data_IF_072517482372
#
_entry.id   IF_072517482372
#
_cell.length_a   1.000
_cell.length_b   1.000
_cell.length_c   1.000
_cell.angle_alpha   90.00
_cell.angle_beta   90.00
_cell.angle_gamma   90.00
#
_symmetry.space_group_name_H-M   'P 1'
#
loop_
_entity.id
_entity.type
_entity.pdbx_description
1 polymer ?
#
# COMPACT_ATOMS: atom_id res chain seq x y z
N UNK A 1 16.75 -17.50 -6.50
CA UNK A 1 16.62 -16.79 -5.30
C UNK A 1 15.61 -17.61 -4.65
N UNK A 2 15.50 -17.95 -3.26
CA UNK A 2 14.01 -17.83 -3.05
C UNK A 2 12.94 -16.72 -2.72
N UNK A 3 12.17 -16.96 -3.71
CA UNK A 3 11.00 -16.25 -4.13
C UNK A 3 10.08 -15.96 -2.85
N UNK A 4 10.56 -15.07 -2.10
CA UNK A 4 9.89 -14.84 -0.70
C UNK A 4 9.00 -14.03 -1.36
N UNK A 5 7.63 -14.66 -1.73
CA UNK A 5 6.06 -14.49 -1.48
C UNK A 5 6.11 -13.52 -0.65
N UNK A 6 5.88 -12.13 -0.52
CA UNK A 6 5.90 -11.13 0.24
C UNK A 6 4.48 -11.39 1.04
N UNK A 7 4.02 -11.49 2.54
CA UNK A 7 2.95 -12.04 2.57
C UNK A 7 2.08 -11.01 2.82
N UNK A 8 0.90 -11.21 2.43
CA UNK A 8 -0.47 -10.29 2.81
C UNK A 8 -0.35 -9.62 4.23
N UNK A 9 -0.83 -8.61 4.40
CA UNK A 9 -0.82 -8.32 6.18
C UNK A 9 -2.36 -7.85 6.17
N UNK A 10 -2.84 -7.60 7.41
CA UNK A 10 -3.87 -7.94 8.12
C UNK A 10 -4.38 -6.66 9.15
N UNK A 11 -5.02 -5.58 8.83
CA UNK A 11 -5.23 -4.59 9.79
C UNK A 11 -6.63 -4.08 10.39
N UNK A 12 -7.07 -3.13 11.52
CA UNK A 12 -8.45 -3.28 11.60
C UNK A 12 -8.33 -1.86 12.12
N UNK A 13 -9.44 -0.96 11.90
CA UNK A 13 -9.27 0.09 12.40
C UNK A 13 -10.83 0.96 12.20
N UNK A 14 -11.48 1.93 12.88
CA UNK A 14 -12.69 2.04 12.82
C UNK A 14 -12.62 3.49 11.93
N UNK A 15 -12.43 3.26 10.71
CA UNK A 15 -12.25 4.46 9.17
C UNK A 15 -13.37 5.03 8.86
N UNK A 16 -14.57 5.20 9.27
CA UNK A 16 -15.80 5.60 9.03
C UNK A 16 -16.44 6.18 10.50
N UNK A 17 -15.97 6.07 11.31
CA UNK A 17 -16.21 6.61 12.49
C UNK A 17 -17.19 6.36 13.81
N UNK A 18 -18.10 4.88 13.24
CA UNK A 18 -19.34 4.33 13.55
C UNK A 18 -19.53 3.68 14.75
N UNK A 19 -17.93 3.28 15.51
CA UNK A 19 -17.57 3.06 16.50
C UNK A 19 -17.23 1.21 16.36
N UNK A 20 -17.54 0.61 14.86
CA UNK A 20 -16.97 -0.70 14.40
C UNK A 20 -15.55 -0.74 13.90
N UNK A 21 -14.80 -1.59 14.11
CA UNK A 21 -14.04 -1.49 13.17
C UNK A 21 -13.19 -2.05 11.57
N UNK A 22 -13.31 -1.53 10.60
CA UNK A 22 -12.83 -2.42 9.72
C UNK A 22 -12.00 -2.83 9.52
N UNK A 23 -11.99 -3.72 8.59
CA UNK A 23 -10.75 -4.80 8.22
C UNK A 23 -9.76 -4.14 6.41
N UNK A 24 -8.68 -3.87 6.49
CA UNK A 24 -7.55 -3.64 5.79
C UNK A 24 -6.41 -5.22 5.52
N UNK A 25 -6.71 -5.45 4.26
CA UNK A 25 -6.21 -6.13 3.58
C UNK A 25 -5.08 -5.94 2.92
N UNK A 26 -4.45 -6.31 2.75
CA UNK A 26 -2.94 -5.71 1.81
C UNK A 26 -2.76 -6.96 1.61
N UNK A 27 -3.20 -6.76 0.14
CA UNK A 27 -2.93 -7.79 -1.45
C UNK A 27 -1.62 -7.67 -2.25
N UNK A 28 -1.51 -7.86 -3.37
CA UNK A 28 -0.64 -8.21 -4.12
C UNK A 28 -1.44 -8.55 -5.75
N UNK A 29 -1.67 -7.34 -6.57
CA UNK A 29 -2.60 -7.46 -7.67
C UNK A 29 -1.79 -7.27 -9.20
N UNK A 30 -2.02 -8.16 -10.05
CA UNK A 30 -1.38 -8.14 -11.43
C UNK A 30 -2.09 -6.84 -11.82
N UNK A 31 -0.95 -5.90 -12.42
CA UNK A 31 -1.97 -4.69 -13.08
C UNK A 31 -1.60 -4.91 -14.47
N UNK A 32 -2.62 -4.46 -15.39
CA UNK A 32 -2.84 -4.92 -16.72
C UNK A 32 -2.52 -3.41 -17.43
N UNK A 33 -1.42 -3.78 -18.08
CA UNK A 33 -0.06 -2.92 -18.61
C UNK A 33 -1.44 -1.93 -19.88
N UNK A 34 -1.66 -1.12 -19.55
CA UNK A 34 -2.10 -0.20 -20.10
C UNK A 34 -0.99 -0.44 -21.62
N UNK A 35 -1.27 -1.07 -22.69
CA UNK A 35 -0.86 -0.46 -23.70
C UNK A 35 0.11 0.62 -24.58
N UNK A 36 0.66 1.33 -23.77
CA UNK A 36 1.88 2.45 -24.28
C UNK A 36 1.54 2.72 -25.69
N UNK A 37 1.30 3.61 -26.34
CA UNK A 37 1.34 3.74 -27.52
C UNK A 37 3.14 4.34 -27.92
N UNK A 38 3.89 3.57 -27.80
CA UNK A 38 5.55 3.93 -27.73
C UNK A 38 5.36 4.25 -29.14
N UNK A 39 5.30 5.78 -29.88
CA UNK A 39 6.15 6.10 -31.08
C UNK A 39 7.71 6.71 -30.57
N UNK A 40 8.77 6.25 -31.00
CA UNK A 40 10.14 6.78 -31.28
C UNK A 40 10.98 6.65 -30.14
N UNK A 41 12.12 5.78 -31.12
CA UNK A 41 13.87 5.95 -30.39
C UNK A 41 13.94 4.90 -29.50
N UNK A 42 15.06 4.47 -30.23
CA UNK A 42 15.95 3.11 -29.41
C UNK A 42 17.28 3.52 -28.17
N UNK A 43 16.66 3.17 -27.27
CA UNK A 43 18.41 2.98 -26.31
C UNK A 43 17.99 1.54 -25.54
N UNK A 44 19.47 1.40 -25.26
CA UNK A 44 19.64 -0.35 -25.24
C UNK A 44 19.09 -0.62 -23.87
N UNK A 45 18.75 -1.93 -23.52
CA UNK A 45 18.13 -2.42 -22.06
C UNK A 45 16.53 -2.61 -22.15
N UNK A 46 16.06 -3.85 -23.13
CA UNK A 46 15.14 -3.78 -23.15
C UNK A 46 14.71 -5.28 -21.62
N UNK A 47 14.82 -4.38 -20.63
CA UNK A 47 14.37 -5.59 -19.18
C UNK A 47 12.84 -6.01 -20.14
N UNK A 48 12.45 -6.87 -19.97
CA UNK A 48 11.31 -7.82 -20.26
C UNK A 48 9.74 -6.78 -20.03
N UNK A 49 8.96 -7.62 -20.78
CA UNK A 49 7.69 -6.50 -20.16
C UNK A 49 7.26 -6.67 -18.93
N UNK A 50 7.96 -7.10 -17.62
CA UNK A 50 7.86 -7.79 -16.64
C UNK A 50 6.34 -7.39 -16.27
N UNK A 51 5.52 -8.51 -16.25
CA UNK A 51 4.27 -8.25 -15.51
C UNK A 51 3.92 -7.51 -14.01
N UNK A 52 3.70 -6.10 -14.42
CA UNK A 52 3.65 -5.20 -12.79
C UNK A 52 2.71 -5.53 -12.10
N UNK A 53 2.94 -5.79 -11.01
CA UNK A 53 2.31 -6.20 -9.94
C UNK A 53 2.21 -4.32 -8.69
N UNK A 54 1.09 -4.64 -8.20
CA UNK A 54 0.86 -2.97 -7.56
C UNK A 54 -0.10 -3.88 -5.75
N UNK A 55 0.40 -2.90 -4.77
CA UNK A 55 0.40 -3.60 -3.55
C UNK A 55 -1.08 -2.53 -3.28
N UNK A 56 -2.10 -3.57 -3.17
CA UNK A 56 -3.56 -3.13 -3.41
C UNK A 56 -3.63 -3.29 -2.15
N UNK A 57 -4.56 -2.64 -1.20
CA UNK A 57 -5.18 -2.44 -0.22
C UNK A 57 -6.88 -2.38 0.12
N UNK A 58 -7.14 -3.31 0.09
CA UNK A 58 -8.45 -3.71 0.28
C UNK A 58 -9.23 -3.42 1.21
N UNK A 59 -10.34 -2.86 1.58
CA UNK A 59 -11.43 -2.81 2.74
C UNK A 59 -12.29 -3.56 3.20
N UNK A 60 -12.28 -4.28 4.05
CA UNK A 60 -13.56 -5.15 4.14
C UNK A 60 -14.60 -4.20 5.54
N UNK A 61 -15.72 -4.65 5.65
CA UNK A 61 -16.42 -4.00 6.79
C UNK A 61 -16.10 -5.44 8.19
N UNK A 62 -15.99 -4.96 8.83
CA UNK A 62 -15.86 -5.74 10.56
C UNK A 62 -16.50 -6.64 10.46
N UNK A 63 -17.49 -7.60 9.90
CA UNK A 63 -17.88 -8.81 9.45
C UNK A 63 -17.33 -9.46 7.97
N UNK A 64 -16.28 -8.71 7.46
CA UNK A 64 -15.43 -9.22 6.48
C UNK A 64 -16.23 -9.12 4.87
N UNK A 65 -16.82 -8.46 4.95
CA UNK A 65 -17.62 -8.11 3.50
C UNK A 65 -17.02 -7.12 3.12
N UNK A 66 -16.86 -7.46 1.32
CA UNK A 66 -16.08 -6.00 0.65
C UNK A 66 -16.78 -4.65 0.47
N UNK A 67 -15.91 -3.98 0.76
CA UNK A 67 -16.51 -2.46 0.52
C UNK A 67 -16.27 -2.01 -0.64
N UNK A 68 -16.64 -0.77 -1.33
CA UNK A 68 -15.99 -0.54 -2.87
C UNK A 68 -14.50 0.15 -2.50
N UNK A 69 -14.02 0.51 -1.28
CA UNK A 69 -12.66 1.00 -0.64
C UNK A 69 -11.51 -0.11 -1.69
N UNK A 70 -10.33 0.54 -2.39
CA UNK A 70 -9.86 0.31 -2.64
C UNK A 70 -8.30 0.83 -2.74
N UNK A 71 -7.57 0.71 -2.32
CA UNK A 71 -5.71 1.48 -2.33
C UNK A 71 -4.97 0.83 -3.32
N UNK A 72 -4.66 1.66 -4.14
CA UNK A 72 -3.39 1.55 -5.13
C UNK A 72 -2.31 2.24 -3.96
N UNK A 73 -1.33 1.06 -3.21
CA UNK A 73 -0.39 1.65 -2.14
C UNK A 73 0.61 1.90 -3.37
N UNK A 74 1.27 3.32 -2.36
CA UNK A 74 2.24 4.12 -3.68
C UNK A 74 2.56 4.04 -5.13
N UNK A 75 1.39 4.24 -5.35
CA UNK A 75 1.15 3.89 -6.82
C UNK A 75 2.30 5.89 -7.66
N UNK A 76 2.06 4.80 -8.74
CA UNK A 76 2.96 5.98 -9.43
C UNK A 76 4.55 5.72 -8.95
N UNK A 77 5.00 5.10 -7.99
CA UNK A 77 6.16 5.49 -7.45
C UNK A 77 7.15 4.06 -8.11
N UNK A 78 6.71 3.15 -8.46
CA UNK A 78 7.25 1.97 -9.27
C UNK A 78 7.69 0.73 -7.87
N UNK A 79 7.07 1.01 -6.57
CA UNK A 79 6.66 -0.32 -5.61
C UNK A 79 6.29 -0.94 -6.24
N UNK A 80 6.44 -2.39 -6.01
CA UNK A 80 5.64 -3.69 -6.55
C UNK A 80 5.35 -4.71 -5.21
N UNK A 81 4.45 -5.26 -5.69
CA UNK A 81 4.00 -6.37 -4.52
C UNK A 81 3.27 -6.08 -3.27
N UNK A 82 2.74 -6.54 -2.23
CA UNK A 82 1.69 -6.02 -1.35
C UNK A 82 2.80 -4.77 -0.02
N UNK A 83 2.30 -4.17 0.13
CA UNK A 83 2.88 -3.30 1.52
C UNK A 83 2.03 -3.88 2.96
N UNK A 84 3.32 -3.26 3.83
CA UNK A 84 2.57 -3.06 5.51
C UNK A 84 1.32 -2.26 5.79
N UNK A 85 0.32 -2.63 6.63
CA UNK A 85 -0.43 -1.96 6.59
C UNK A 85 -0.73 -1.95 8.01
N UNK A 86 -1.31 -0.38 8.98
CA UNK A 86 -1.80 -0.47 10.01
C UNK A 86 -2.88 0.57 9.64
N UNK A 87 -3.91 0.83 10.68
CA UNK A 87 -4.91 1.65 10.86
C UNK A 87 -5.07 2.54 12.56
N UNK A 88 -5.51 3.74 12.23
CA UNK A 88 -5.54 4.69 13.64
C UNK A 88 -6.00 6.02 13.25
N UNK A 89 -6.34 6.59 14.27
CA UNK A 89 -6.95 8.12 14.91
C UNK A 89 -5.56 8.97 14.48
N UNK A 90 -4.99 9.49 13.41
CA UNK A 90 -3.41 9.74 13.71
C UNK A 90 -3.61 11.77 13.24
N UNK A 91 -4.85 12.11 13.08
CA UNK A 91 -5.59 13.63 13.51
C UNK A 91 -6.52 13.76 14.19
N UNK A 92 -6.83 12.88 15.39
CA UNK A 92 -7.66 13.11 16.26
C UNK A 92 -8.96 13.47 16.03
N UNK A 93 -9.50 13.33 14.48
CA UNK A 93 -10.76 13.43 13.78
C UNK A 93 -11.85 12.66 14.25
N UNK A 94 -11.58 11.46 15.38
CA UNK A 94 -12.16 10.29 15.77
C UNK A 94 -12.41 9.26 14.38
N UNK A 95 -11.95 9.54 13.61
CA UNK A 95 -12.07 8.23 12.35
C UNK A 95 -10.29 7.83 12.28
N UNK A 96 -10.21 6.16 12.05
CA UNK A 96 -8.54 5.92 11.63
C UNK A 96 -8.03 6.28 10.16
N UNK A 97 -7.12 6.59 10.10
CA UNK A 97 -6.51 6.63 8.76
C UNK A 97 -5.84 5.28 8.72
N UNK A 98 -5.62 5.04 7.13
CA UNK A 98 -4.52 4.17 6.59
C UNK A 98 -3.30 4.39 6.28
N UNK A 99 -2.25 3.46 7.29
CA UNK A 99 -0.71 3.38 7.24
C UNK A 99 -0.62 2.54 6.04
N UNK A 100 -0.02 2.85 5.42
CA UNK A 100 1.09 1.89 4.18
C UNK A 100 2.70 2.06 4.65
N UNK A 101 3.06 0.75 5.20
CA UNK A 101 4.75 0.43 4.95
C UNK A 101 4.80 -0.27 3.08
N UNK A 102 5.73 0.40 2.76
CA UNK A 102 6.14 -0.16 1.03
C UNK A 102 7.01 -1.47 1.43
N UNK A 103 6.68 -2.33 0.80
CA UNK A 103 7.17 -3.87 0.56
C UNK A 103 9.03 -3.52 0.11
N UNK A 104 9.85 -4.96 0.30
CA UNK A 104 11.14 -4.42 -0.29
C UNK A 104 11.31 -4.19 -1.90
N UNK A 105 11.94 -3.09 -2.00
CA UNK A 105 12.67 -2.58 -3.68
C UNK A 105 13.84 -2.25 -3.22
N UNK A 106 14.16 -3.29 -4.50
CA UNK A 106 16.09 -2.82 -5.07
C UNK A 106 16.29 -1.65 -5.34
N UNK A 107 15.55 -0.71 -6.38
CA UNK A 107 15.48 0.24 -6.24
C UNK A 107 15.13 1.91 -5.51
N UNK A 108 14.11 1.23 -4.62
CA UNK A 108 13.32 2.15 -4.36
C UNK A 108 13.63 2.01 -2.70
N UNK A 109 13.82 3.22 -1.66
CA UNK A 109 13.89 3.33 -0.26
C UNK A 109 12.87 3.25 0.05
N UNK A 110 12.45 2.49 1.29
CA UNK A 110 11.38 2.13 2.21
C UNK A 110 10.83 3.40 2.26
N UNK A 111 9.38 3.56 2.15
CA UNK A 111 8.43 4.44 2.17
C UNK A 111 7.21 4.30 3.15
N UNK A 112 6.74 5.03 4.03
CA UNK A 112 5.64 5.28 4.73
C UNK A 112 4.70 6.18 4.22
N UNK A 113 3.56 5.73 3.72
CA UNK A 113 2.33 6.76 2.91
C UNK A 113 1.09 6.43 4.13
N UNK A 114 0.56 7.73 4.20
CA UNK A 114 -0.74 7.92 4.87
C UNK A 114 -2.10 8.32 4.14
N UNK A 115 -3.25 7.01 4.54
CA UNK A 115 -4.27 7.47 3.33
C UNK A 115 -5.97 7.69 4.27
N UNK A 116 -7.21 8.21 3.75
CA UNK A 116 -7.98 8.14 4.60
C UNK A 116 -8.89 7.37 4.54
N UNK A 117 -9.57 6.98 5.31
CA UNK A 117 -10.63 5.81 5.50
C UNK A 117 -11.19 5.51 3.52
N UNK A 118 -11.21 6.56 3.29
CA UNK A 118 -11.80 6.68 1.44
C UNK A 118 -10.95 6.50 0.54
N UNK A 119 -9.99 6.34 1.02
CA UNK A 119 -8.75 5.81 0.31
C UNK A 119 -8.13 6.87 -0.47
N UNK A 120 -8.62 8.16 0.20
CA UNK A 120 -7.77 9.29 -0.80
C UNK A 120 -6.01 9.33 0.00
N UNK A 121 -4.93 9.11 -0.63
CA UNK A 121 -3.91 10.34 -0.18
C UNK A 121 -3.88 11.20 0.76
N UNK A 122 -3.42 11.42 1.71
CA UNK A 122 -3.53 12.34 2.70
C UNK A 122 -2.00 13.54 2.33
N UNK A 123 -1.42 13.73 1.60
CA UNK A 123 -0.05 13.88 1.12
C UNK A 123 0.90 13.56 2.44
N UNK A 124 0.81 12.91 3.09
CA UNK A 124 1.91 12.74 3.92
C UNK A 124 2.75 11.17 3.78
N UNK A 125 4.04 11.49 3.32
CA UNK A 125 5.28 10.55 2.52
C UNK A 125 6.36 10.48 3.32
N UNK A 126 6.69 9.62 3.96
CA UNK A 126 7.72 9.76 5.28
C UNK A 126 9.07 8.17 4.49
N UNK A 127 10.18 8.84 4.69
CA UNK A 127 11.37 7.95 4.26
C UNK A 127 11.71 7.03 5.51
N UNK A 128 11.25 5.75 6.06
CA UNK A 128 11.60 5.17 6.97
C UNK A 128 12.82 5.16 7.74
N UNK A 129 14.33 4.71 6.68
CA UNK A 129 15.47 4.18 6.04
C UNK A 129 16.29 4.90 5.18
N UNK A 130 17.79 4.61 5.42
CA UNK A 130 18.47 4.55 4.33
C UNK A 130 19.20 3.10 3.99
N UNK A 131 18.10 2.30 3.41
CA UNK A 131 18.47 0.68 3.37
C UNK A 131 17.54 0.56 1.88
N UNK A 132 17.30 -0.72 1.73
CA UNK A 132 17.08 -1.73 0.54
C UNK A 132 16.04 -2.65 0.92
N UNK A 133 15.28 -2.59 1.64
CA UNK A 133 14.49 -3.51 2.61
C UNK A 133 13.20 -2.74 2.59
N UNK A 134 12.18 -3.88 3.26
CA UNK A 134 10.51 -3.46 3.16
C UNK A 134 10.68 -2.65 4.74
N UNK A 135 9.66 -1.92 5.22
CA UNK A 135 9.28 -1.62 6.58
C UNK A 135 7.64 -2.25 6.95
N UNK A 136 7.85 -2.71 8.15
CA UNK A 136 6.68 -2.99 8.96
C UNK A 136 6.20 -1.87 9.62
N UNK A 137 4.73 -1.63 9.37
CA UNK A 137 4.60 -0.33 10.27
C UNK A 137 3.49 -1.02 11.07
N UNK A 138 3.10 -0.01 12.21
CA UNK A 138 2.06 -0.57 13.53
C UNK A 138 1.56 0.90 14.12
N UNK A 139 0.46 1.24 14.22
CA UNK A 139 0.06 2.19 15.18
C UNK A 139 -0.58 2.17 16.88
N UNK A 140 -0.58 2.66 17.67
CA UNK A 140 -1.11 2.21 18.90
C UNK A 140 -1.11 3.58 19.56
N UNK A 141 -1.96 3.86 20.47
CA UNK A 141 -1.90 5.20 21.76
C UNK A 141 -1.57 4.63 22.50
N UNK A 142 -0.64 5.40 23.50
CA UNK A 142 -0.32 5.61 24.75
C UNK A 142 -1.85 6.01 25.60
N UNK A 143 -2.13 5.54 26.46
CA UNK A 143 -3.31 6.54 27.29
C UNK A 143 -2.72 6.22 28.73
#
# INVERSE_FOLDING_TARGET
>A
EEDFDEMPEIAAGDIDGDGVSEIALSIEQEQENEKGNKKGDKKKGKKEDDEKKAGIIRILTGTGEATTTTIEAFQGMGFEGPCTVAMGDIDGDGKAEIIAGAGRDEDNDPLIRVYKGDGTYTGTSMKAMDAKTGVNVGYGTFQ
#
